data_IF_366016997686
#
_entry.id   IF_366016997686
#
_cell.length_a   1.000
_cell.length_b   1.000
_cell.length_c   1.000
_cell.angle_alpha   90.00
_cell.angle_beta   90.00
_cell.angle_gamma   90.00
#
_symmetry.space_group_name_H-M   'P 1'
#
loop_
_entity.id
_entity.type
_entity.pdbx_description
1 polymer ?
2 polymer ?
3 non-polymer ?
4 non-polymer ?
5 non-polymer ?
6 water ?
#
loop_
_entity_poly.entity_id
_entity_poly.type
_entity_poly.pdbx_seq_one_letter_code
_entity_poly.pdbx_strand_id
1 'polydeoxyribonucleotide' '(DT)(DC)(DT)(EFG)(DG)(DG)(DG)(DT)(DC)(DC)(DT)(DA)(DG)(DG)(DA)(DC)(DC)(DOC)' ?
#
# COMPACT_ATOMS: atom_id res chain seq x y z
N UNK C 26 -22.20 5.87 17.84
CA UNK C 26 -20.89 6.22 17.25
C UNK C 26 -20.26 5.06 16.42
N UNK C 27 -21.09 4.38 15.61
CA UNK C 27 -20.60 3.36 14.70
C UNK C 27 -20.20 3.88 13.28
N UNK C 28 -19.14 3.33 12.72
CA UNK C 28 -18.58 3.97 11.56
C UNK C 28 -18.91 3.23 10.29
N UNK C 29 -18.86 3.95 9.17
CA UNK C 29 -18.93 3.36 7.86
C UNK C 29 -17.66 3.75 7.15
N UNK C 30 -16.76 2.79 6.97
CA UNK C 30 -15.50 2.98 6.30
C UNK C 30 -15.55 2.26 4.98
N UNK C 31 -14.96 2.86 3.93
CA UNK C 31 -14.71 2.14 2.69
C UNK C 31 -13.22 1.99 2.47
N UNK C 32 -12.82 0.83 1.91
CA UNK C 32 -11.45 0.60 1.48
C UNK C 32 -11.42 0.35 -0.03
N UNK C 33 -10.66 1.17 -0.76
CA UNK C 33 -10.58 1.10 -2.22
C UNK C 33 -9.25 0.49 -2.65
N UNK C 34 -9.29 -0.48 -3.56
CA UNK C 34 -8.15 -1.34 -3.87
C UNK C 34 -8.13 -1.52 -5.36
N UNK C 35 -7.19 -0.92 -6.05
CA UNK C 35 -7.17 -1.06 -7.50
C UNK C 35 -6.61 -2.39 -7.88
N UNK C 36 -7.20 -3.03 -8.86
CA UNK C 36 -6.60 -4.26 -9.43
C UNK C 36 -5.22 -4.05 -10.20
N UNK C 37 -4.27 -4.93 -10.01
CA UNK C 37 -3.05 -4.89 -10.78
C UNK C 37 -2.52 -3.55 -11.22
N UNK C 38 -2.51 -2.60 -10.30
CA UNK C 38 -2.25 -1.20 -10.55
C UNK C 38 -1.20 -0.85 -11.62
N UNK C 39 0.06 -1.26 -11.43
CA UNK C 39 1.05 -0.89 -12.43
C UNK C 39 0.65 -1.36 -13.83
N UNK C 40 0.16 -2.58 -13.88
CA UNK C 40 -0.27 -3.15 -15.16
C UNK C 40 -1.42 -2.34 -15.76
N UNK C 41 -2.37 -1.92 -14.91
CA UNK C 41 -3.42 -1.02 -15.41
C UNK C 41 -2.88 0.23 -16.01
N UNK C 42 -1.92 0.84 -15.34
CA UNK C 42 -1.34 2.06 -15.89
C UNK C 42 -0.65 1.79 -17.25
N UNK C 43 0.10 0.69 -17.36
CA UNK C 43 0.75 0.37 -18.61
C UNK C 43 -0.26 0.09 -19.71
N UNK C 44 -1.25 -0.76 -19.42
CA UNK C 44 -2.33 -1.03 -20.37
C UNK C 44 -3.07 0.24 -20.83
N UNK C 45 -3.18 1.23 -19.96
CA UNK C 45 -3.82 2.48 -20.38
C UNK C 45 -2.99 3.30 -21.38
N UNK C 46 -1.67 3.32 -21.19
CA UNK C 46 -0.74 4.08 -21.99
C UNK C 46 -0.64 3.48 -23.38
N UNK C 47 -0.53 2.16 -23.41
CA UNK C 47 -0.32 1.40 -24.62
C UNK C 47 -1.38 0.26 -24.72
N UNK C 48 -2.52 0.56 -25.39
CA UNK C 48 -3.63 -0.39 -25.37
C UNK C 48 -3.40 -1.60 -26.24
N UNK C 49 -2.32 -1.57 -27.03
CA UNK C 49 -1.88 -2.76 -27.76
C UNK C 49 -1.53 -3.91 -26.78
N UNK C 50 -1.43 -3.56 -25.49
CA UNK C 50 -1.24 -4.56 -24.44
C UNK C 50 -2.53 -5.06 -23.80
N UNK C 51 -3.65 -4.38 -24.07
CA UNK C 51 -4.91 -4.71 -23.42
C UNK C 51 -5.14 -6.22 -23.34
N UNK C 52 -4.86 -6.94 -24.42
CA UNK C 52 -5.14 -8.37 -24.44
C UNK C 52 -3.99 -9.33 -24.28
N UNK C 53 -2.78 -8.90 -24.58
CA UNK C 53 -1.64 -9.76 -24.42
C UNK C 53 -1.39 -9.97 -22.92
N UNK C 54 -1.01 -11.20 -22.50
CA UNK C 54 -0.68 -11.42 -21.08
C UNK C 54 0.56 -10.59 -20.66
N UNK C 55 0.50 -9.88 -19.50
CA UNK C 55 1.45 -8.80 -19.20
C UNK C 55 1.97 -8.63 -17.76
N UNK C 56 3.25 -8.32 -17.71
CA UNK C 56 3.99 -8.28 -16.47
C UNK C 56 4.92 -7.07 -16.44
N UNK C 57 4.91 -6.42 -15.27
CA UNK C 57 5.72 -5.25 -15.03
C UNK C 57 7.01 -5.68 -14.32
N UNK C 58 8.11 -5.31 -14.93
CA UNK C 58 9.38 -5.84 -14.57
C UNK C 58 10.20 -4.76 -13.89
N UNK C 59 10.88 -5.19 -12.84
CA UNK C 59 11.87 -4.40 -12.16
C UNK C 59 13.07 -5.32 -11.93
N UNK C 60 14.24 -4.95 -12.48
CA UNK C 60 15.43 -5.81 -12.40
C UNK C 60 15.06 -7.25 -12.86
N UNK C 61 15.32 -8.28 -12.04
CA UNK C 61 15.10 -9.65 -12.47
C UNK C 61 13.74 -10.19 -12.05
N UNK C 62 12.80 -9.29 -11.80
CA UNK C 62 11.58 -9.65 -11.09
C UNK C 62 10.32 -9.15 -11.80
N UNK C 63 9.26 -9.93 -11.72
CA UNK C 63 7.93 -9.47 -12.13
C UNK C 63 7.20 -9.02 -10.87
N UNK C 64 7.01 -7.72 -10.77
CA UNK C 64 6.55 -7.12 -9.54
C UNK C 64 5.04 -7.35 -9.49
N UNK C 65 4.39 -7.14 -10.63
CA UNK C 65 2.94 -7.38 -10.79
C UNK C 65 2.64 -7.77 -12.27
N UNK C 66 1.46 -8.36 -12.52
CA UNK C 66 1.00 -8.74 -13.88
C UNK C 66 -0.50 -8.55 -14.01
N UNK C 67 -0.97 -8.52 -15.25
CA UNK C 67 -2.40 -8.32 -15.51
C UNK C 67 -3.24 -9.61 -15.40
N UNK C 68 -4.56 -9.53 -15.60
CA UNK C 68 -5.42 -10.69 -15.27
C UNK C 68 -5.33 -11.86 -16.22
N UNK C 69 -4.94 -11.59 -17.47
CA UNK C 69 -4.56 -12.66 -18.38
C UNK C 69 -3.44 -13.47 -17.78
N UNK C 70 -2.30 -12.83 -17.54
CA UNK C 70 -1.08 -13.51 -17.09
C UNK C 70 -1.25 -14.29 -15.78
N UNK C 71 -2.23 -13.94 -14.96
CA UNK C 71 -2.47 -14.67 -13.71
C UNK C 71 -3.07 -16.02 -14.03
N UNK C 72 -3.98 -16.04 -15.01
CA UNK C 72 -4.56 -17.27 -15.52
C UNK C 72 -3.43 -18.23 -15.93
N UNK C 73 -2.49 -17.73 -16.76
CA UNK C 73 -1.29 -18.45 -17.21
C UNK C 73 -0.30 -18.84 -16.09
N UNK C 74 -0.70 -18.64 -14.84
CA UNK C 74 0.10 -19.05 -13.68
C UNK C 74 1.14 -18.10 -13.17
N UNK C 75 1.33 -16.95 -13.83
CA UNK C 75 2.30 -15.92 -13.39
C UNK C 75 1.88 -15.28 -12.06
N UNK C 76 2.83 -15.05 -11.15
CA UNK C 76 2.53 -14.56 -9.80
C UNK C 76 3.44 -13.39 -9.40
N UNK C 77 2.99 -12.58 -8.44
CA UNK C 77 3.77 -11.43 -7.96
C UNK C 77 5.17 -11.81 -7.42
N UNK C 78 6.17 -11.03 -7.81
CA UNK C 78 7.53 -11.28 -7.35
C UNK C 78 7.99 -12.72 -7.63
N UNK C 79 7.76 -13.14 -8.87
CA UNK C 79 8.30 -14.36 -9.43
C UNK C 79 9.37 -13.83 -10.39
N UNK C 80 10.52 -14.49 -10.45
CA UNK C 80 11.58 -13.99 -11.30
C UNK C 80 11.27 -14.14 -12.79
N UNK C 81 11.95 -13.36 -13.62
CA UNK C 81 11.59 -13.21 -15.05
C UNK C 81 11.68 -14.53 -15.86
N UNK C 82 12.73 -15.31 -15.61
CA UNK C 82 12.87 -16.62 -16.24
C UNK C 82 11.67 -17.54 -15.93
N UNK C 83 11.42 -17.83 -14.65
CA UNK C 83 10.31 -18.72 -14.23
C UNK C 83 9.03 -18.31 -14.93
N UNK C 84 8.84 -17.00 -15.07
CA UNK C 84 7.64 -16.39 -15.63
C UNK C 84 7.50 -16.69 -17.11
N UNK C 85 8.62 -16.66 -17.82
CA UNK C 85 8.65 -17.07 -19.22
C UNK C 85 8.30 -18.57 -19.30
N UNK C 86 8.99 -19.38 -18.50
CA UNK C 86 8.76 -20.82 -18.41
C UNK C 86 7.40 -21.22 -17.77
N UNK C 87 6.49 -20.26 -17.71
CA UNK C 87 5.12 -20.57 -17.31
C UNK C 87 4.16 -19.90 -18.27
N UNK C 88 4.70 -18.96 -19.05
CA UNK C 88 3.99 -18.29 -20.14
C UNK C 88 5.05 -17.63 -21.03
N UNK C 89 5.47 -18.34 -22.09
CA UNK C 89 6.61 -17.83 -22.88
C UNK C 89 6.23 -16.63 -23.72
N UNK C 90 4.94 -16.44 -23.97
CA UNK C 90 4.51 -15.29 -24.73
C UNK C 90 4.17 -14.06 -23.85
N UNK C 91 4.82 -14.00 -22.68
CA UNK C 91 4.62 -12.92 -21.72
C UNK C 91 5.30 -11.63 -22.17
N UNK C 92 4.53 -10.57 -22.36
CA UNK C 92 5.11 -9.28 -22.68
C UNK C 92 5.53 -8.54 -21.41
N UNK C 93 6.74 -7.99 -21.45
CA UNK C 93 7.35 -7.36 -20.29
C UNK C 93 7.59 -5.88 -20.51
N UNK C 94 7.25 -5.09 -19.49
CA UNK C 94 7.57 -3.67 -19.52
C UNK C 94 8.31 -3.31 -18.26
N UNK C 95 9.26 -2.42 -18.39
CA UNK C 95 10.06 -2.02 -17.26
C UNK C 95 9.24 -1.04 -16.41
N UNK C 96 9.10 -1.36 -15.12
CA UNK C 96 8.49 -0.44 -14.21
C UNK C 96 9.39 0.04 -13.08
N UNK C 97 10.67 0.28 -13.39
CA UNK C 97 11.61 0.73 -12.35
C UNK C 97 11.42 2.17 -11.96
N UNK C 98 10.97 2.99 -12.89
CA UNK C 98 10.66 4.36 -12.63
C UNK C 98 9.15 4.42 -12.30
N UNK C 99 8.82 5.04 -11.16
CA UNK C 99 7.50 4.97 -10.55
C UNK C 99 6.65 6.20 -10.85
N UNK C 100 7.26 7.20 -11.46
CA UNK C 100 6.62 8.48 -11.78
C UNK C 100 5.20 8.31 -12.28
N UNK C 101 5.02 7.60 -13.40
CA UNK C 101 3.69 7.41 -13.93
C UNK C 101 2.71 6.82 -12.88
N UNK C 102 3.16 5.80 -12.12
CA UNK C 102 2.29 5.12 -11.14
C UNK C 102 2.00 5.99 -9.94
N UNK C 103 2.99 6.77 -9.52
CA UNK C 103 2.81 7.71 -8.48
C UNK C 103 1.80 8.79 -8.89
N UNK C 104 1.91 9.26 -10.11
CA UNK C 104 1.01 10.32 -10.53
C UNK C 104 -0.43 9.86 -10.51
N UNK C 105 -0.68 8.69 -11.05
CA UNK C 105 -2.02 8.16 -11.08
C UNK C 105 -2.57 7.90 -9.65
N UNK C 106 -1.72 7.44 -8.76
CA UNK C 106 -2.09 7.15 -7.42
C UNK C 106 -2.62 8.39 -6.71
N UNK C 107 -2.12 9.59 -7.02
CA UNK C 107 -2.61 10.85 -6.42
C UNK C 107 -3.82 11.38 -7.14
N UNK C 108 -3.94 11.05 -8.41
CA UNK C 108 -5.20 11.35 -9.05
C UNK C 108 -6.37 10.60 -8.38
N UNK C 109 -6.17 9.31 -8.09
CA UNK C 109 -7.18 8.50 -7.39
C UNK C 109 -7.52 9.07 -6.01
N UNK C 110 -6.52 9.32 -5.19
CA UNK C 110 -6.76 9.87 -3.86
C UNK C 110 -7.53 11.20 -3.95
N UNK C 111 -7.13 12.09 -4.85
CA UNK C 111 -7.79 13.39 -4.95
C UNK C 111 -9.23 13.22 -5.32
N UNK C 112 -9.49 12.38 -6.30
CA UNK C 112 -10.88 12.05 -6.64
C UNK C 112 -11.67 11.57 -5.38
N UNK C 113 -11.15 10.60 -4.63
CA UNK C 113 -11.85 10.20 -3.42
C UNK C 113 -11.97 11.36 -2.46
N UNK C 114 -10.95 12.24 -2.46
CA UNK C 114 -11.00 13.39 -1.53
C UNK C 114 -12.17 14.32 -1.82
N UNK C 115 -12.80 14.17 -3.00
CA UNK C 115 -13.87 15.06 -3.34
C UNK C 115 -15.10 14.51 -2.59
N UNK C 116 -15.21 13.19 -2.45
CA UNK C 116 -16.32 12.58 -1.72
C UNK C 116 -16.30 12.98 -0.25
N UNK C 117 -15.21 12.70 0.46
CA UNK C 117 -15.04 13.17 1.82
C UNK C 117 -13.57 13.45 1.89
N UNK C 118 -13.22 14.59 2.46
CA UNK C 118 -11.88 15.13 2.55
C UNK C 118 -10.87 14.18 3.22
N UNK C 119 -11.37 13.30 4.10
CA UNK C 119 -10.52 12.49 4.99
C UNK C 119 -10.19 11.15 4.37
N UNK C 120 -9.11 11.10 3.57
CA UNK C 120 -8.69 9.88 2.84
C UNK C 120 -7.31 9.43 3.29
N UNK C 121 -7.17 8.15 3.61
CA UNK C 121 -5.89 7.63 4.05
C UNK C 121 -5.25 6.71 2.96
N UNK C 122 -3.97 6.91 2.63
CA UNK C 122 -3.35 6.13 1.56
C UNK C 122 -2.63 4.96 2.23
N UNK C 123 -2.59 3.82 1.58
CA UNK C 123 -1.78 2.71 2.02
C UNK C 123 -1.11 2.23 0.72
N UNK C 124 0.19 2.50 0.55
CA UNK C 124 0.93 2.29 -0.68
C UNK C 124 0.34 3.08 -1.83
N UNK C 125 0.57 2.65 -3.07
CA UNK C 125 0.10 3.45 -4.20
C UNK C 125 -1.33 3.14 -4.63
N UNK C 126 -1.82 1.97 -4.26
CA UNK C 126 -3.09 1.56 -4.81
C UNK C 126 -4.26 1.31 -3.87
N UNK C 127 -4.14 1.72 -2.62
CA UNK C 127 -5.24 1.53 -1.65
C UNK C 127 -5.56 2.86 -0.97
N UNK C 128 -6.84 3.14 -0.74
CA UNK C 128 -7.25 4.23 0.07
C UNK C 128 -8.38 3.82 1.09
N UNK C 129 -8.38 4.42 2.28
CA UNK C 129 -9.54 4.33 3.14
C UNK C 129 -10.21 5.66 3.14
N UNK C 130 -11.54 5.63 3.16
CA UNK C 130 -12.32 6.85 3.37
C UNK C 130 -13.38 6.59 4.40
N UNK C 131 -13.54 7.56 5.28
CA UNK C 131 -14.53 7.44 6.35
C UNK C 131 -15.80 8.06 5.80
N UNK C 132 -16.82 7.23 5.61
CA UNK C 132 -18.06 7.68 4.95
C UNK C 132 -19.13 8.06 5.96
N UNK C 133 -18.80 8.03 7.24
CA UNK C 133 -19.83 8.15 8.31
C UNK C 133 -20.70 9.43 8.16
N UNK C 134 -20.04 10.54 7.90
CA UNK C 134 -20.74 11.82 7.81
C UNK C 134 -21.59 11.86 6.58
N UNK C 135 -21.05 11.42 5.45
CA UNK C 135 -21.83 11.34 4.22
C UNK C 135 -23.01 10.41 4.35
N UNK C 136 -22.80 9.22 4.89
CA UNK C 136 -23.94 8.34 5.13
C UNK C 136 -25.03 9.09 5.92
N UNK C 137 -24.65 9.81 6.97
CA UNK C 137 -25.67 10.53 7.76
C UNK C 137 -26.38 11.65 7.01
N UNK C 138 -25.64 12.52 6.32
CA UNK C 138 -26.27 13.59 5.51
C UNK C 138 -27.27 12.96 4.55
N UNK C 139 -26.93 11.83 3.93
CA UNK C 139 -27.84 11.22 2.95
C UNK C 139 -29.08 10.64 3.59
N UNK C 140 -28.92 9.99 4.74
CA UNK C 140 -30.06 9.45 5.45
C UNK C 140 -31.03 10.56 5.89
N UNK C 141 -30.51 11.66 6.43
CA UNK C 141 -31.34 12.83 6.73
C UNK C 141 -32.17 13.35 5.54
N UNK C 142 -31.70 13.14 4.31
CA UNK C 142 -32.37 13.65 3.09
C UNK C 142 -33.58 12.83 2.70
N UNK C 143 -33.63 11.57 3.15
CA UNK C 143 -34.78 10.72 2.91
C UNK C 143 -35.83 10.80 4.03
N UNK C 144 -37.10 10.66 3.61
CA UNK C 144 -38.23 10.46 4.53
C UNK C 144 -38.50 8.97 4.72
N UNK C 145 -39.52 8.65 5.52
CA UNK C 145 -39.71 7.29 6.03
C UNK C 145 -40.25 6.26 5.02
N UNK C 146 -40.62 6.73 3.84
CA UNK C 146 -41.30 5.87 2.85
C UNK C 146 -40.35 5.28 1.81
N UNK C 147 -39.12 5.77 1.81
CA UNK C 147 -38.11 5.30 0.86
C UNK C 147 -36.96 4.61 1.60
N UNK C 148 -36.98 4.70 2.93
CA UNK C 148 -36.05 3.98 3.81
C UNK C 148 -36.20 2.47 3.64
N UNK C 149 -37.12 2.10 2.75
CA UNK C 149 -37.42 0.71 2.45
C UNK C 149 -37.23 0.45 0.96
N UNK C 150 -36.92 1.52 0.22
CA UNK C 150 -36.45 1.37 -1.15
C UNK C 150 -34.90 1.26 -1.23
N UNK C 151 -34.21 1.64 -0.13
CA UNK C 151 -32.73 1.53 -0.01
C UNK C 151 -32.27 0.10 -0.34
N UNK C 152 -31.42 -0.02 -1.35
CA UNK C 152 -30.89 -1.32 -1.70
C UNK C 152 -29.39 -1.29 -1.69
N UNK C 153 -28.86 -2.49 -1.71
CA UNK C 153 -27.44 -2.70 -1.77
C UNK C 153 -26.87 -2.54 -3.19
N UNK C 154 -25.63 -2.09 -3.26
CA UNK C 154 -24.96 -2.07 -4.54
C UNK C 154 -23.74 -3.00 -4.43
N UNK C 155 -23.60 -3.99 -5.35
CA UNK C 155 -22.57 -5.03 -5.24
C UNK C 155 -22.91 -6.21 -4.29
N UNK C 156 -21.92 -6.97 -3.87
CA UNK C 156 -22.15 -8.15 -3.09
C UNK C 156 -22.39 -7.94 -1.61
N UNK C 157 -23.13 -8.83 -0.98
CA UNK C 157 -23.30 -8.79 0.46
C UNK C 157 -22.43 -9.91 0.99
N UNK C 158 -21.55 -9.62 1.91
CA UNK C 158 -20.61 -10.69 2.34
C UNK C 158 -21.37 -11.92 2.89
N UNK C 159 -20.93 -13.10 2.44
CA UNK C 159 -21.52 -14.40 2.88
C UNK C 159 -22.96 -14.53 2.56
N UNK C 160 -23.50 -13.68 1.69
CA UNK C 160 -24.89 -13.80 1.34
C UNK C 160 -25.87 -13.48 2.45
N UNK C 161 -25.45 -12.67 3.39
CA UNK C 161 -26.19 -12.48 4.57
C UNK C 161 -27.41 -11.72 4.19
N UNK C 162 -28.49 -11.91 4.92
CA UNK C 162 -29.79 -11.27 4.66
C UNK C 162 -29.83 -9.87 5.21
N UNK C 163 -30.42 -8.96 4.48
CA UNK C 163 -30.48 -7.58 4.94
C UNK C 163 -31.75 -7.41 5.75
N UNK C 164 -31.68 -6.58 6.77
CA UNK C 164 -32.81 -6.30 7.60
C UNK C 164 -32.95 -4.82 7.52
N UNK C 165 -33.93 -4.33 6.76
CA UNK C 165 -34.14 -2.86 6.60
C UNK C 165 -34.58 -2.12 7.88
N UNK C 166 -35.01 -2.83 8.91
CA UNK C 166 -35.29 -2.12 10.16
C UNK C 166 -34.04 -1.87 11.01
N UNK C 167 -32.91 -2.43 10.59
CA UNK C 167 -31.65 -2.30 11.34
C UNK C 167 -30.87 -1.10 10.84
N UNK C 168 -30.66 -0.12 11.70
CA UNK C 168 -30.06 1.13 11.24
C UNK C 168 -28.60 0.93 10.84
N UNK C 169 -27.95 -0.05 11.45
CA UNK C 169 -26.60 -0.36 11.06
C UNK C 169 -26.58 -0.92 9.66
N UNK C 170 -27.53 -1.76 9.33
CA UNK C 170 -27.62 -2.36 8.03
C UNK C 170 -27.91 -1.31 6.99
N UNK C 171 -28.75 -0.37 7.36
CA UNK C 171 -29.17 0.72 6.47
C UNK C 171 -27.96 1.62 6.14
N UNK C 172 -27.20 1.96 7.18
CA UNK C 172 -26.03 2.78 7.02
C UNK C 172 -25.02 2.05 6.13
N UNK C 173 -24.91 0.73 6.27
CA UNK C 173 -23.89 0.08 5.51
C UNK C 173 -24.27 0.02 4.02
N UNK C 174 -25.56 -0.09 3.73
CA UNK C 174 -26.04 -0.08 2.34
C UNK C 174 -25.78 1.24 1.63
N UNK C 175 -25.93 2.35 2.36
CA UNK C 175 -25.73 3.68 1.77
C UNK C 175 -24.25 3.77 1.51
N UNK C 176 -23.45 3.35 2.51
CA UNK C 176 -22.02 3.08 2.29
C UNK C 176 -21.78 2.37 0.96
N UNK C 177 -22.56 1.33 0.63
CA UNK C 177 -22.20 0.46 -0.50
C UNK C 177 -22.49 1.25 -1.76
N UNK C 178 -23.55 2.05 -1.70
CA UNK C 178 -23.91 2.95 -2.80
C UNK C 178 -22.87 4.04 -3.03
N UNK C 179 -22.35 4.65 -1.95
CA UNK C 179 -21.33 5.64 -2.13
C UNK C 179 -20.11 4.99 -2.73
N UNK C 180 -19.82 3.77 -2.26
CA UNK C 180 -18.70 3.05 -2.82
C UNK C 180 -18.84 2.82 -4.32
N UNK C 181 -20.05 2.48 -4.75
CA UNK C 181 -20.34 2.30 -6.18
C UNK C 181 -20.12 3.59 -7.01
N UNK C 182 -20.55 4.75 -6.49
CA UNK C 182 -20.33 6.01 -7.18
C UNK C 182 -18.80 6.31 -7.29
N UNK C 183 -18.04 6.01 -6.24
CA UNK C 183 -16.61 6.15 -6.25
C UNK C 183 -15.99 5.23 -7.31
N UNK C 184 -16.42 4.00 -7.40
CA UNK C 184 -15.86 3.18 -8.42
C UNK C 184 -16.25 3.66 -9.81
N UNK C 185 -17.42 4.24 -9.96
CA UNK C 185 -17.85 4.60 -11.29
C UNK C 185 -17.10 5.87 -11.71
N UNK C 186 -16.88 6.77 -10.74
CA UNK C 186 -16.16 7.99 -11.03
C UNK C 186 -14.70 7.69 -11.41
N UNK C 187 -14.05 6.77 -10.70
CA UNK C 187 -12.70 6.36 -10.98
C UNK C 187 -12.59 5.84 -12.39
N UNK C 188 -13.57 5.06 -12.79
CA UNK C 188 -13.51 4.48 -14.12
C UNK C 188 -13.79 5.57 -15.19
N UNK C 189 -14.74 6.47 -14.94
CA UNK C 189 -15.18 7.40 -15.94
C UNK C 189 -14.17 8.54 -16.04
N UNK C 190 -13.53 8.87 -14.93
CA UNK C 190 -12.69 10.02 -14.92
C UNK C 190 -11.26 9.65 -15.17
N UNK C 191 -10.83 8.45 -14.73
CA UNK C 191 -9.42 8.08 -14.87
C UNK C 191 -9.17 6.74 -15.56
N UNK C 192 -10.23 6.03 -15.99
CA UNK C 192 -10.03 4.76 -16.67
C UNK C 192 -9.61 3.59 -15.81
N UNK C 193 -9.60 3.73 -14.47
CA UNK C 193 -9.11 2.65 -13.61
C UNK C 193 -10.27 1.77 -13.08
N UNK C 194 -10.13 0.45 -13.08
CA UNK C 194 -11.10 -0.41 -12.35
C UNK C 194 -10.48 -0.83 -11.02
N UNK C 195 -11.34 -1.18 -10.06
CA UNK C 195 -10.90 -1.54 -8.68
C UNK C 195 -12.04 -2.15 -7.84
N UNK C 196 -11.64 -2.73 -6.72
CA UNK C 196 -12.55 -3.34 -5.72
C UNK C 196 -12.82 -2.36 -4.60
N UNK C 197 -13.97 -2.50 -3.96
CA UNK C 197 -14.16 -1.81 -2.69
C UNK C 197 -14.76 -2.76 -1.70
N UNK C 198 -14.44 -2.59 -0.42
CA UNK C 198 -15.22 -3.19 0.66
C UNK C 198 -15.75 -2.17 1.66
N UNK C 199 -16.98 -2.35 2.09
CA UNK C 199 -17.57 -1.44 3.08
C UNK C 199 -17.81 -2.21 4.39
N UNK C 200 -17.42 -1.57 5.50
CA UNK C 200 -17.51 -2.19 6.82
C UNK C 200 -17.47 -1.22 7.97
N UNK C 201 -17.45 -1.73 9.20
CA UNK C 201 -17.59 -0.78 10.29
C UNK C 201 -16.26 -0.24 10.83
N UNK C 202 -15.16 -0.85 10.43
CA UNK C 202 -13.83 -0.35 10.74
C UNK C 202 -12.75 -0.66 9.61
N UNK C 203 -11.53 -0.11 9.72
CA UNK C 203 -10.56 -0.23 8.64
C UNK C 203 -10.15 -1.67 8.36
N UNK C 204 -9.94 -2.42 9.42
CA UNK C 204 -9.54 -3.83 9.29
C UNK C 204 -10.57 -4.61 8.51
N UNK C 205 -11.83 -4.59 8.94
CA UNK C 205 -12.88 -5.31 8.25
C UNK C 205 -13.14 -4.79 6.81
N UNK C 206 -13.10 -3.47 6.64
CA UNK C 206 -13.25 -2.94 5.29
C UNK C 206 -12.14 -3.52 4.39
N UNK C 207 -10.91 -3.60 4.87
CA UNK C 207 -9.79 -4.14 4.08
C UNK C 207 -9.87 -5.63 3.82
N UNK C 208 -10.26 -6.42 4.83
CA UNK C 208 -10.51 -7.88 4.64
C UNK C 208 -11.62 -8.20 3.66
N UNK C 209 -12.64 -7.37 3.63
CA UNK C 209 -13.80 -7.69 2.84
C UNK C 209 -13.68 -7.15 1.40
N UNK C 210 -12.84 -6.16 1.14
CA UNK C 210 -12.69 -5.63 -0.24
C UNK C 210 -12.15 -6.70 -1.17
N UNK C 211 -11.39 -7.63 -0.61
CA UNK C 211 -10.84 -8.73 -1.40
C UNK C 211 -11.76 -9.91 -1.73
N UNK C 212 -12.99 -9.93 -1.21
CA UNK C 212 -13.67 -11.21 -1.26
C UNK C 212 -14.09 -11.58 -2.70
N UNK C 213 -14.55 -10.59 -3.46
CA UNK C 213 -14.81 -10.76 -4.92
C UNK C 213 -13.92 -9.81 -5.75
N UNK C 214 -13.12 -10.38 -6.62
CA UNK C 214 -12.21 -9.61 -7.47
C UNK C 214 -12.04 -10.32 -8.81
N UNK C 215 -11.60 -9.60 -9.85
CA UNK C 215 -11.26 -8.17 -9.82
C UNK C 215 -12.53 -7.30 -9.96
N UNK C 216 -12.38 -6.00 -9.76
CA UNK C 216 -13.40 -5.03 -10.16
C UNK C 216 -14.83 -5.27 -9.64
N UNK C 217 -14.96 -5.44 -8.34
CA UNK C 217 -16.24 -5.75 -7.75
C UNK C 217 -16.24 -5.21 -6.36
N UNK C 218 -17.39 -5.21 -5.71
CA UNK C 218 -17.41 -4.71 -4.33
C UNK C 218 -18.24 -5.57 -3.40
N UNK C 219 -17.86 -5.58 -2.11
CA UNK C 219 -18.52 -6.35 -1.08
C UNK C 219 -18.87 -5.49 0.17
N UNK C 220 -20.02 -5.76 0.79
CA UNK C 220 -20.33 -5.09 2.02
C UNK C 220 -20.40 -6.07 3.18
N UNK C 221 -19.88 -5.70 4.34
CA UNK C 221 -19.93 -6.66 5.45
C UNK C 221 -20.96 -6.23 6.48
N UNK C 222 -22.04 -6.99 6.66
CA UNK C 222 -23.01 -6.72 7.77
C UNK C 222 -22.42 -7.20 9.11
N UNK C 223 -22.73 -6.56 10.25
CA UNK C 223 -22.05 -7.02 11.50
C UNK C 223 -22.17 -8.54 11.83
N UNK C 224 -23.31 -9.15 11.60
CA UNK C 224 -23.50 -10.55 12.03
C UNK C 224 -22.45 -11.43 11.37
N UNK C 225 -21.84 -10.96 10.29
CA UNK C 225 -20.98 -11.88 9.55
C UNK C 225 -19.49 -11.66 9.88
N UNK C 226 -19.21 -10.76 10.81
CA UNK C 226 -17.81 -10.48 11.22
C UNK C 226 -16.96 -11.68 11.67
N UNK C 227 -17.52 -12.58 12.47
CA UNK C 227 -16.77 -13.76 12.85
C UNK C 227 -16.57 -14.70 11.60
N UNK C 228 -17.60 -14.83 10.78
CA UNK C 228 -17.46 -15.59 9.54
C UNK C 228 -16.26 -15.13 8.70
N UNK C 229 -16.10 -13.81 8.59
CA UNK C 229 -15.04 -13.19 7.81
C UNK C 229 -13.67 -13.43 8.41
N UNK C 230 -13.56 -13.13 9.71
CA UNK C 230 -12.31 -13.22 10.43
C UNK C 230 -11.82 -14.65 10.44
N UNK C 231 -12.73 -15.62 10.63
CA UNK C 231 -12.37 -17.07 10.65
C UNK C 231 -12.18 -17.67 9.29
N UNK C 232 -12.57 -16.97 8.23
CA UNK C 232 -12.23 -17.45 6.88
C UNK C 232 -10.72 -17.42 6.56
N UNK C 233 -9.92 -16.70 7.36
CA UNK C 233 -8.48 -16.64 7.12
C UNK C 233 -7.79 -17.96 7.46
N UNK C 234 -6.65 -18.23 6.83
CA UNK C 234 -5.98 -19.51 7.05
C UNK C 234 -4.70 -19.42 7.81
N UNK C 235 -4.12 -18.24 7.77
CA UNK C 235 -2.82 -17.98 8.34
C UNK C 235 -2.90 -16.65 9.03
N UNK C 236 -2.40 -16.58 10.22
CA UNK C 236 -2.54 -15.40 10.99
C UNK C 236 -1.76 -14.20 10.35
N UNK C 237 -0.78 -14.47 9.51
CA UNK C 237 -0.13 -13.38 8.75
C UNK C 237 -1.09 -12.63 7.83
N UNK C 238 -2.28 -13.19 7.62
CA UNK C 238 -3.23 -12.58 6.69
C UNK C 238 -3.96 -11.38 7.33
N UNK C 239 -3.82 -11.25 8.64
CA UNK C 239 -4.33 -10.09 9.32
C UNK C 239 -3.37 -8.91 9.11
N UNK C 240 -3.83 -7.88 8.41
CA UNK C 240 -3.04 -6.64 8.30
C UNK C 240 -2.52 -6.14 9.66
N UNK C 241 -1.21 -6.02 9.83
CA UNK C 241 -0.64 -5.61 11.10
C UNK C 241 0.16 -6.72 11.78
N UNK C 242 0.03 -7.91 11.26
CA UNK C 242 0.85 -8.98 11.70
C UNK C 242 1.78 -9.23 10.50
N UNK C 243 3.06 -8.86 10.62
CA UNK C 243 4.01 -9.02 9.50
C UNK C 243 4.87 -10.26 9.56
N UNK C 244 5.99 -10.23 8.84
CA UNK C 244 6.96 -11.33 8.91
C UNK C 244 7.52 -11.68 10.30
N UNK C 245 7.99 -10.67 11.05
CA UNK C 245 8.56 -10.94 12.37
C UNK C 245 7.52 -11.57 13.29
N UNK C 246 6.39 -10.88 13.47
CA UNK C 246 5.37 -11.29 14.44
C UNK C 246 4.74 -12.66 14.17
N UNK C 247 4.44 -12.93 12.90
CA UNK C 247 3.88 -14.21 12.49
C UNK C 247 4.80 -15.29 12.99
N UNK C 248 6.02 -15.27 12.46
CA UNK C 248 7.15 -16.14 12.88
C UNK C 248 7.30 -16.27 14.41
N UNK C 249 7.05 -15.21 15.15
CA UNK C 249 7.10 -15.34 16.58
C UNK C 249 5.87 -16.11 17.10
N UNK C 250 4.71 -15.84 16.49
CA UNK C 250 3.49 -16.50 16.91
C UNK C 250 3.58 -17.99 16.66
N UNK C 251 4.09 -18.37 15.49
CA UNK C 251 4.04 -19.75 15.02
C UNK C 251 4.87 -20.58 15.97
N UNK C 252 5.97 -20.01 16.39
CA UNK C 252 6.84 -20.64 17.34
C UNK C 252 6.23 -20.76 18.74
N UNK C 253 5.16 -20.00 19.05
CA UNK C 253 4.41 -20.24 20.31
C UNK C 253 3.24 -21.23 20.18
N UNK C 254 3.10 -21.89 19.04
CA UNK C 254 1.94 -22.74 18.83
C UNK C 254 0.66 -21.98 18.52
N UNK C 255 0.79 -20.77 18.00
CA UNK C 255 -0.37 -19.97 17.58
C UNK C 255 -0.48 -19.95 16.07
N UNK C 256 -1.45 -20.69 15.51
CA UNK C 256 -1.55 -20.79 14.06
C UNK C 256 -2.79 -20.20 13.45
N UNK C 257 -3.95 -20.46 14.03
CA UNK C 257 -5.20 -19.97 13.47
C UNK C 257 -5.54 -18.65 14.13
N UNK C 258 -6.42 -17.87 13.50
CA UNK C 258 -7.04 -16.76 14.18
C UNK C 258 -7.62 -17.19 15.54
N UNK C 259 -8.26 -18.36 15.59
CA UNK C 259 -8.86 -18.76 16.84
C UNK C 259 -7.79 -19.01 17.89
N UNK C 260 -6.69 -19.65 17.51
CA UNK C 260 -5.58 -19.85 18.49
C UNK C 260 -5.22 -18.54 19.13
N UNK C 261 -5.14 -17.47 18.31
CA UNK C 261 -4.77 -16.16 18.82
C UNK C 261 -5.90 -15.51 19.62
N UNK C 262 -7.16 -15.70 19.22
CA UNK C 262 -8.28 -15.20 20.00
C UNK C 262 -8.22 -15.76 21.41
N UNK C 263 -7.88 -17.05 21.51
CA UNK C 263 -7.98 -17.75 22.78
C UNK C 263 -6.65 -17.79 23.60
N UNK C 264 -5.57 -17.22 23.10
CA UNK C 264 -4.28 -17.43 23.80
C UNK C 264 -4.13 -16.52 25.02
N UNK C 265 -3.29 -16.91 25.99
CA UNK C 265 -3.08 -16.11 27.24
C UNK C 265 -2.69 -14.64 26.99
N UNK C 266 -3.58 -13.68 27.34
CA UNK C 266 -3.15 -12.28 27.24
C UNK C 266 -1.75 -12.09 27.86
N UNK C 267 -1.58 -12.64 29.06
CA UNK C 267 -0.37 -12.46 29.85
C UNK C 267 0.91 -12.94 29.15
N UNK C 268 0.88 -14.13 28.56
CA UNK C 268 2.10 -14.72 27.95
C UNK C 268 2.48 -13.97 26.68
N UNK C 269 1.46 -13.73 25.87
CA UNK C 269 1.56 -12.88 24.68
C UNK C 269 2.19 -11.49 24.96
N UNK C 270 1.63 -10.74 25.93
CA UNK C 270 2.24 -9.45 26.34
C UNK C 270 3.72 -9.62 26.60
N UNK C 271 4.05 -10.67 27.35
CA UNK C 271 5.42 -10.95 27.77
C UNK C 271 6.27 -11.34 26.60
N UNK C 272 5.63 -11.69 25.50
CA UNK C 272 6.37 -12.16 24.36
C UNK C 272 6.49 -11.07 23.28
N UNK C 273 5.71 -10.00 23.45
CA UNK C 273 5.52 -8.99 22.41
C UNK C 273 5.41 -7.56 22.94
N UNK C 274 4.99 -7.41 24.19
CA UNK C 274 4.94 -6.10 24.84
C UNK C 274 3.50 -5.68 24.81
N UNK C 275 3.03 -5.05 25.88
CA UNK C 275 1.59 -4.72 26.00
C UNK C 275 1.00 -3.99 24.75
N UNK C 276 1.89 -3.44 23.94
CA UNK C 276 1.45 -2.76 22.73
C UNK C 276 1.08 -3.73 21.61
N UNK C 277 2.10 -4.39 21.05
CA UNK C 277 1.95 -5.34 19.99
C UNK C 277 0.95 -6.43 20.37
N UNK C 278 1.10 -6.95 21.59
CA UNK C 278 0.23 -8.01 22.05
C UNK C 278 -1.21 -7.53 22.20
N UNK C 279 -1.43 -6.39 22.83
CA UNK C 279 -2.80 -6.03 23.08
C UNK C 279 -3.47 -5.60 21.74
N UNK C 280 -2.69 -5.15 20.77
CA UNK C 280 -3.35 -4.69 19.53
C UNK C 280 -3.68 -5.85 18.58
N UNK C 281 -2.73 -6.76 18.39
CA UNK C 281 -3.00 -7.86 17.49
C UNK C 281 -4.07 -8.81 18.05
N UNK C 282 -4.21 -8.87 19.36
CA UNK C 282 -5.27 -9.70 19.83
C UNK C 282 -6.61 -9.04 19.56
N UNK C 283 -6.72 -7.74 19.80
CA UNK C 283 -7.96 -7.01 19.46
C UNK C 283 -8.26 -7.22 17.98
N UNK C 284 -7.22 -7.17 17.13
CA UNK C 284 -7.39 -7.41 15.70
C UNK C 284 -7.97 -8.78 15.44
N UNK C 285 -7.61 -9.75 16.29
CA UNK C 285 -7.93 -11.10 16.04
C UNK C 285 -9.40 -11.31 16.19
N UNK C 286 -10.09 -10.42 16.93
CA UNK C 286 -11.58 -10.53 17.03
C UNK C 286 -12.25 -9.65 16.00
N UNK C 287 -11.48 -9.12 15.02
CA UNK C 287 -12.02 -8.10 14.10
C UNK C 287 -12.23 -6.69 14.68
N UNK C 288 -11.59 -6.38 15.79
CA UNK C 288 -11.84 -5.12 16.47
C UNK C 288 -10.70 -4.18 16.15
N UNK C 289 -11.03 -2.95 15.76
CA UNK C 289 -10.01 -2.02 15.28
C UNK C 289 -10.60 -0.62 15.30
N UNK C 290 -10.13 0.15 16.28
CA UNK C 290 -10.67 1.45 16.54
C UNK C 290 -9.77 2.54 15.99
N UNK C 291 -8.82 2.19 15.13
CA UNK C 291 -7.97 3.28 14.63
C UNK C 291 -8.75 4.20 13.71
N UNK C 292 -8.52 5.48 13.81
CA UNK C 292 -9.28 6.35 12.89
C UNK C 292 -8.65 6.42 11.48
N UNK C 293 -9.45 6.83 10.49
CA UNK C 293 -8.94 7.02 9.18
C UNK C 293 -8.20 8.37 9.24
N UNK C 294 -6.91 8.38 8.96
CA UNK C 294 -6.12 9.65 8.96
C UNK C 294 -6.02 10.30 7.59
N UNK C 295 -6.16 11.61 7.49
CA UNK C 295 -5.88 12.35 6.27
C UNK C 295 -4.39 12.21 5.96
N UNK C 296 -4.03 11.54 4.87
CA UNK C 296 -2.60 11.43 4.51
C UNK C 296 -1.97 12.71 4.03
N UNK C 297 -2.76 13.54 3.34
CA UNK C 297 -2.24 14.74 2.63
C UNK C 297 -0.99 14.50 1.75
N UNK C 298 -0.11 15.50 1.66
CA UNK C 298 1.06 15.29 0.84
C UNK C 298 2.05 14.41 1.61
N UNK C 299 2.99 13.80 0.88
CA UNK C 299 3.94 12.86 1.48
C UNK C 299 4.86 13.47 2.56
N UNK C 300 5.29 12.65 3.50
CA UNK C 300 6.26 13.04 4.54
C UNK C 300 7.73 12.90 4.13
N UNK C 301 7.97 12.19 3.01
CA UNK C 301 9.29 11.88 2.53
C UNK C 301 9.22 11.56 1.02
N UNK C 302 10.36 11.69 0.35
CA UNK C 302 10.53 11.43 -1.10
C UNK C 302 11.91 10.74 -1.18
N UNK C 303 11.97 9.56 -1.77
CA UNK C 303 13.20 8.81 -1.91
C UNK C 303 13.26 8.14 -3.27
N UNK C 304 14.49 7.79 -3.68
CA UNK C 304 14.74 6.97 -4.86
C UNK C 304 15.79 5.88 -4.57
N UNK C 305 15.62 4.69 -5.14
CA UNK C 305 16.50 3.55 -4.87
C UNK C 305 17.05 2.97 -6.18
N UNK C 306 18.03 2.10 -6.05
CA UNK C 306 18.61 1.34 -7.14
C UNK C 306 19.32 0.17 -6.54
N UNK C 307 19.03 -0.96 -7.12
CA UNK C 307 19.46 -2.25 -6.67
C UNK C 307 20.48 -2.76 -7.67
N UNK C 308 21.47 -3.53 -7.21
CA UNK C 308 22.44 -4.19 -8.08
C UNK C 308 23.03 -5.45 -7.44
N UNK C 309 23.48 -6.38 -8.30
CA UNK C 309 24.23 -7.57 -7.86
C UNK C 309 25.66 -7.11 -7.58
N UNK C 310 26.10 -7.11 -6.32
CA UNK C 310 27.32 -6.32 -5.87
C UNK C 310 27.98 -5.40 -6.93
N UNK C 311 27.17 -4.78 -7.76
CA UNK C 311 27.66 -3.97 -8.84
C UNK C 311 28.11 -2.55 -8.47
N UNK C 312 28.49 -2.31 -7.24
CA UNK C 312 29.19 -1.07 -6.87
C UNK C 312 30.29 -1.21 -5.84
N UNK C 313 31.43 -0.71 -6.28
CA UNK C 313 32.63 -0.56 -5.50
C UNK C 313 33.64 -0.01 -6.49
N UNK C 314 34.00 1.27 -6.45
CA UNK C 314 33.23 2.38 -5.87
C UNK C 314 33.51 3.50 -6.86
N UNK C 315 33.38 4.75 -6.42
CA UNK C 315 33.50 5.91 -7.30
C UNK C 315 32.21 5.95 -8.12
N UNK C 316 31.90 4.82 -8.72
CA UNK C 316 30.66 4.58 -9.46
C UNK C 316 29.44 4.90 -8.61
N UNK C 317 29.56 4.60 -7.32
CA UNK C 317 28.62 5.10 -6.31
C UNK C 317 28.31 6.59 -6.52
N UNK C 318 29.35 7.39 -6.79
CA UNK C 318 29.15 8.83 -6.98
C UNK C 318 28.21 9.10 -8.15
N UNK C 319 28.44 8.42 -9.28
CA UNK C 319 27.56 8.56 -10.44
C UNK C 319 26.12 8.17 -10.09
N UNK C 320 25.97 6.96 -9.55
CA UNK C 320 24.68 6.39 -9.17
C UNK C 320 23.90 7.39 -8.29
N UNK C 321 24.65 8.07 -7.44
CA UNK C 321 24.11 8.96 -6.44
C UNK C 321 23.78 10.34 -7.00
N UNK C 322 24.40 10.70 -8.11
CA UNK C 322 23.98 11.88 -8.85
C UNK C 322 22.64 11.61 -9.56
N UNK C 323 22.50 10.43 -10.14
CA UNK C 323 21.29 10.08 -10.86
C UNK C 323 20.01 10.23 -9.99
N UNK C 324 19.98 9.51 -8.88
CA UNK C 324 18.86 9.59 -7.92
C UNK C 324 18.63 11.03 -7.53
N UNK C 325 19.74 11.70 -7.24
CA UNK C 325 19.68 13.07 -6.81
C UNK C 325 19.02 13.97 -7.86
N UNK C 326 19.45 13.85 -9.11
CA UNK C 326 18.90 14.69 -10.18
C UNK C 326 17.39 14.48 -10.31
N UNK C 327 16.97 13.21 -10.30
CA UNK C 327 15.54 12.92 -10.37
C UNK C 327 14.76 13.49 -9.18
N UNK C 328 15.28 13.32 -7.97
CA UNK C 328 14.60 13.79 -6.77
C UNK C 328 14.44 15.30 -6.76
N UNK C 329 15.51 16.05 -7.09
CA UNK C 329 15.53 17.54 -7.00
C UNK C 329 14.33 18.06 -7.70
N UNK C 330 14.10 17.49 -8.87
CA UNK C 330 12.95 17.85 -9.67
C UNK C 330 11.59 17.51 -9.00
N UNK C 331 11.52 16.37 -8.31
CA UNK C 331 10.29 15.99 -7.61
C UNK C 331 10.03 16.94 -6.44
N UNK C 332 11.12 17.36 -5.80
CA UNK C 332 11.04 18.19 -4.60
C UNK C 332 10.82 19.67 -4.96
N UNK C 333 11.15 20.02 -6.20
CA UNK C 333 10.83 21.32 -6.76
C UNK C 333 9.33 21.42 -7.06
N UNK C 334 8.80 20.50 -7.88
CA UNK C 334 7.37 20.40 -8.20
C UNK C 334 6.45 20.51 -6.96
N UNK C 335 6.81 19.81 -5.88
CA UNK C 335 6.07 19.87 -4.61
C UNK C 335 6.06 21.30 -4.05
N UNK C 336 7.24 21.92 -3.97
CA UNK C 336 7.37 23.31 -3.53
C UNK C 336 7.29 23.51 -2.02
N UNK C 337 7.42 22.42 -1.28
CA UNK C 337 7.75 22.50 0.13
C UNK C 337 9.23 22.25 0.12
N UNK C 338 9.88 22.45 1.24
CA UNK C 338 11.30 22.24 1.19
C UNK C 338 11.74 21.28 2.26
N UNK C 339 12.53 20.27 1.85
CA UNK C 339 13.18 19.34 2.75
C UNK C 339 14.21 20.03 3.61
N UNK C 340 14.25 19.67 4.87
CA UNK C 340 15.23 20.17 5.78
C UNK C 340 16.10 19.05 6.31
N UNK C 341 15.95 17.84 5.80
CA UNK C 341 16.89 16.71 6.10
C UNK C 341 17.13 15.85 4.85
N UNK C 342 18.33 15.25 4.74
CA UNK C 342 18.71 14.35 3.63
C UNK C 342 19.27 13.11 4.23
N UNK C 343 19.02 11.96 3.61
CA UNK C 343 19.45 10.69 4.19
C UNK C 343 20.02 9.89 3.05
N UNK C 344 20.97 9.05 3.36
CA UNK C 344 21.64 8.22 2.38
C UNK C 344 21.63 6.82 2.96
N UNK C 345 21.17 5.87 2.15
CA UNK C 345 20.95 4.51 2.62
C UNK C 345 21.80 3.57 1.78
N UNK C 346 22.34 2.51 2.40
CA UNK C 346 23.13 1.50 1.70
C UNK C 346 22.85 0.07 2.21
N UNK C 347 23.23 -0.93 1.42
CA UNK C 347 23.23 -2.34 1.85
C UNK C 347 24.53 -3.04 1.39
N UNK C 348 25.00 -4.02 2.19
CA UNK C 348 26.31 -4.68 1.97
C UNK C 348 26.26 -6.17 1.58
N UNK C 349 27.20 -6.59 0.73
CA UNK C 349 27.18 -7.92 0.05
C UNK C 349 27.43 -9.14 0.95
N UNK C 350 26.64 -10.19 0.72
CA UNK C 350 26.63 -11.46 1.49
C UNK C 350 25.65 -11.43 2.68
N UNK C 351 24.52 -12.14 2.63
CA UNK C 351 23.98 -12.90 1.47
C UNK C 351 22.53 -13.31 1.85
N UNK C 352 22.40 -14.40 2.60
CA UNK C 352 21.23 -14.65 3.44
C UNK C 352 21.61 -14.35 4.89
N UNK C 353 22.65 -13.53 5.06
CA UNK C 353 23.16 -13.16 6.39
C UNK C 353 22.64 -11.83 6.97
N UNK C 354 23.49 -10.80 6.94
CA UNK C 354 23.30 -9.57 7.68
C UNK C 354 22.70 -8.56 6.71
N UNK C 355 21.50 -8.89 6.24
CA UNK C 355 20.86 -8.16 5.12
C UNK C 355 20.05 -6.93 5.54
N UNK C 356 20.11 -6.59 6.83
CA UNK C 356 19.62 -5.31 7.34
C UNK C 356 20.48 -4.22 6.72
N UNK C 357 19.94 -3.01 6.68
CA UNK C 357 20.63 -1.92 6.00
C UNK C 357 21.27 -0.91 6.95
N UNK C 358 22.09 -0.02 6.40
CA UNK C 358 22.70 1.09 7.12
C UNK C 358 22.28 2.41 6.47
N UNK C 359 22.21 3.50 7.26
CA UNK C 359 21.94 4.85 6.73
C UNK C 359 22.66 5.94 7.54
N UNK C 360 22.76 7.12 6.94
CA UNK C 360 23.35 8.30 7.56
C UNK C 360 22.60 9.51 7.06
N UNK C 361 22.15 10.34 7.98
CA UNK C 361 21.43 11.53 7.60
C UNK C 361 22.09 12.76 8.21
N UNK C 362 21.65 13.93 7.77
CA UNK C 362 22.16 15.19 8.22
C UNK C 362 21.18 16.25 7.76
N UNK C 363 21.09 17.38 8.49
CA UNK C 363 20.31 18.54 8.01
C UNK C 363 20.97 19.08 6.77
N UNK C 364 20.14 19.62 5.88
CA UNK C 364 20.55 20.22 4.65
C UNK C 364 20.84 21.69 4.99
N UNK C 365 22.04 22.20 4.67
CA UNK C 365 22.37 23.59 5.00
C UNK C 365 21.32 24.56 4.47
N UNK C 366 21.02 25.61 5.24
CA UNK C 366 19.94 26.55 4.86
C UNK C 366 20.23 27.29 3.57
N UNK C 367 21.48 27.75 3.39
CA UNK C 367 21.93 28.31 2.10
C UNK C 367 21.40 27.46 0.96
N UNK C 368 21.62 26.15 1.04
CA UNK C 368 21.13 25.21 0.02
C UNK C 368 19.59 25.09 -0.11
N UNK C 369 18.87 25.23 1.00
CA UNK C 369 17.39 25.13 0.98
C UNK C 369 16.81 26.20 0.06
N UNK C 370 16.42 25.76 -1.14
CA UNK C 370 15.81 26.57 -2.20
C UNK C 370 15.90 25.77 -3.51
N UNK C 377 19.66 26.30 -9.83
CA UNK C 377 21.07 25.94 -10.03
C UNK C 377 21.99 26.83 -9.20
N UNK C 378 23.20 26.36 -8.87
CA UNK C 378 23.56 24.95 -9.03
C UNK C 378 23.48 24.28 -7.66
N UNK C 379 22.43 23.51 -7.47
CA UNK C 379 22.19 22.81 -6.20
C UNK C 379 22.88 21.44 -6.15
N UNK C 380 23.12 20.86 -7.33
CA UNK C 380 23.72 19.53 -7.42
C UNK C 380 25.04 19.36 -6.65
N UNK C 381 26.08 20.08 -7.07
CA UNK C 381 27.44 19.98 -6.52
C UNK C 381 27.52 20.05 -4.97
N UNK C 382 26.87 21.05 -4.36
CA UNK C 382 27.04 21.01 -2.90
C UNK C 382 26.45 19.71 -2.34
N UNK C 383 25.22 19.39 -2.79
CA UNK C 383 24.48 18.17 -2.42
C UNK C 383 25.26 16.88 -2.61
N UNK C 384 25.88 16.74 -3.78
CA UNK C 384 26.66 15.55 -4.05
C UNK C 384 27.71 15.40 -2.95
N UNK C 385 28.20 16.52 -2.45
CA UNK C 385 29.29 16.44 -1.48
C UNK C 385 28.86 15.97 -0.08
N UNK C 386 27.82 16.62 0.47
CA UNK C 386 27.14 16.11 1.67
C UNK C 386 26.95 14.60 1.54
N UNK C 387 26.24 14.23 0.49
CA UNK C 387 25.99 12.82 0.18
C UNK C 387 27.27 11.99 0.23
N UNK C 388 28.28 12.42 -0.52
CA UNK C 388 29.61 11.75 -0.50
C UNK C 388 30.25 11.61 0.90
N UNK C 389 30.29 12.70 1.67
CA UNK C 389 30.77 12.63 3.05
C UNK C 389 30.01 11.55 3.83
N UNK C 390 28.68 11.54 3.67
CA UNK C 390 27.79 10.59 4.33
C UNK C 390 28.16 9.18 3.92
N UNK C 391 28.45 9.05 2.63
CA UNK C 391 28.91 7.81 2.06
C UNK C 391 30.19 7.29 2.70
N UNK C 392 31.20 8.15 2.82
CA UNK C 392 32.49 7.73 3.41
C UNK C 392 32.35 7.40 4.89
N UNK C 393 31.46 8.11 5.60
CA UNK C 393 31.22 7.81 7.02
C UNK C 393 30.80 6.35 7.21
N UNK C 394 30.12 5.81 6.20
CA UNK C 394 29.63 4.46 6.30
C UNK C 394 30.60 3.44 5.77
N UNK C 395 31.21 3.73 4.64
CA UNK C 395 32.07 2.74 3.99
C UNK C 395 33.57 3.06 4.12
N UNK C 396 34.35 2.06 4.60
CA UNK C 396 35.82 2.08 4.55
C UNK C 396 36.24 2.05 3.09
N UNK C 397 36.60 3.22 2.58
CA UNK C 397 36.91 3.39 1.18
C UNK C 397 38.40 3.06 0.91
N UNK C 398 38.99 2.22 1.78
CA UNK C 398 40.37 1.70 1.61
C UNK C 398 40.33 0.21 1.33
N UNK C 399 39.93 -0.56 2.34
CA UNK C 399 39.59 -1.97 2.18
C UNK C 399 38.31 -2.03 1.34
N UNK C 400 38.40 -2.59 0.11
CA UNK C 400 37.29 -2.62 -0.88
C UNK C 400 35.89 -2.95 -0.32
N UNK C 401 34.84 -2.45 -0.99
CA UNK C 401 33.45 -2.50 -0.48
C UNK C 401 32.44 -3.37 -1.25
N UNK C 402 31.38 -3.78 -0.54
CA UNK C 402 30.45 -4.80 -1.04
C UNK C 402 29.01 -4.32 -1.25
N UNK C 403 28.79 -3.36 -2.16
CA UNK C 403 27.49 -2.66 -2.22
C UNK C 403 26.45 -3.16 -3.23
N UNK C 404 25.29 -3.56 -2.69
CA UNK C 404 24.15 -4.01 -3.48
C UNK C 404 22.90 -3.10 -3.49
N UNK C 405 23.02 -1.88 -2.93
CA UNK C 405 21.91 -0.87 -2.89
C UNK C 405 22.33 0.56 -2.54
N UNK C 406 21.85 1.52 -3.32
CA UNK C 406 22.01 2.94 -2.98
C UNK C 406 20.65 3.64 -2.96
N UNK C 407 20.36 4.33 -1.87
CA UNK C 407 19.12 5.10 -1.72
C UNK C 407 19.34 6.51 -1.18
N UNK C 408 18.53 7.44 -1.64
CA UNK C 408 18.55 8.79 -1.12
C UNK C 408 17.15 9.19 -0.67
N UNK C 409 17.02 9.77 0.51
CA UNK C 409 15.75 10.26 0.98
C UNK C 409 15.77 11.75 1.36
N UNK C 410 14.77 12.49 0.92
CA UNK C 410 14.54 13.84 1.40
C UNK C 410 13.36 13.79 2.31
N UNK C 411 13.48 14.36 3.49
CA UNK C 411 12.31 14.42 4.35
C UNK C 411 12.36 15.64 5.25
N UNK C 412 11.54 15.62 6.29
CA UNK C 412 11.38 16.68 7.27
C UNK C 412 11.18 18.02 6.60
N UNK C 413 10.06 18.13 5.87
CA UNK C 413 9.74 19.31 5.06
C UNK C 413 8.63 20.25 5.61
N UNK C 414 8.70 21.55 5.26
CA UNK C 414 7.57 22.50 5.49
C UNK C 414 7.62 23.82 4.69
#
# INVERSE_FOLDING_TARGET
MELADVGAAASSQGVHDQVLPTPNASSRVIVHVDLDCFYAQVEMISNPELKDKPLGVQQKYLVVTCNYEARKLGVKKLMNVRDAKEKCPQLVLVNGEDLTRYREMSYKVTELLEEFSPVVERLGFDENFVDLTEMVEKRLQQLQSDELSAVTVSGHVYNNQSINLLDVLHIRLLVGSQIAAEMREAMYNQLGLTGCAGVASNKLLAKLVSGVFKPNQQTVLLPESCQHLIHSLNHIKEIPGIGYKTAKCLEALGINSVRDLQTFSPKILEKELGISVAQRIQKLSFGEDNSPVILSGPPQSFSEEDSFKKCSSEVEAKNKIEELLASLLNRVCQDGRKPHTVRLIIRRYSSEKHYGRESRQCPIPSHVIQKLGTGNYDVMTPMVDILMKLFRNMVNVKMPFHLTLLSVCFCNLKALNTAK
#
